data_IF_644266261461
#
_entry.id   IF_644266261461
#
_cell.length_a   1.000
_cell.length_b   1.000
_cell.length_c   1.000
_cell.angle_alpha   90.00
_cell.angle_beta   90.00
_cell.angle_gamma   90.00
#
_symmetry.space_group_name_H-M   'P 1'
#
loop_
_entity.id
_entity.type
_entity.pdbx_description
1 polymer ?
#
# COMPACT_ATOMS: atom_id res chain seq x y z
N UNK A 1 11.87 -0.86 37.68
CA UNK A 1 10.75 0.05 37.37
C UNK A 1 10.40 0.40 35.42
N UNK A 2 9.86 -0.47 35.33
CA UNK A 2 9.56 -0.89 33.60
C UNK A 2 9.03 -0.01 33.29
N UNK A 3 8.97 1.13 32.50
CA UNK A 3 8.28 2.43 32.63
C UNK A 3 6.96 1.75 31.68
N UNK A 4 5.67 1.88 31.94
CA UNK A 4 4.20 1.89 31.44
C UNK A 4 4.32 2.99 30.05
N UNK A 5 5.44 4.11 30.14
CA UNK A 5 5.69 4.72 28.50
C UNK A 5 6.01 4.05 27.55
N UNK A 6 7.07 2.92 27.78
CA UNK A 6 7.39 2.16 26.87
C UNK A 6 6.91 1.30 25.67
N UNK A 7 5.91 0.67 26.83
CA UNK A 7 4.97 -0.19 26.40
C UNK A 7 4.14 0.03 25.47
N UNK A 8 3.10 1.49 26.02
CA UNK A 8 2.30 2.06 25.28
C UNK A 8 2.41 2.59 23.76
N UNK A 9 3.97 2.86 23.63
CA UNK A 9 4.82 3.51 22.58
C UNK A 9 4.83 2.53 21.47
N UNK A 10 5.63 1.16 22.36
CA UNK A 10 5.36 0.05 20.94
C UNK A 10 4.07 -0.52 20.65
N UNK A 11 3.04 -0.37 21.46
CA UNK A 11 1.97 -0.88 21.02
C UNK A 11 1.30 0.34 20.28
N UNK A 12 1.60 1.40 20.32
CA UNK A 12 1.20 2.95 19.50
C UNK A 12 1.62 2.38 17.48
N UNK A 13 3.24 2.34 18.17
CA UNK A 13 3.66 2.15 16.68
C UNK A 13 3.21 0.91 15.76
N UNK A 14 3.25 -0.69 17.02
CA UNK A 14 2.51 -1.73 15.96
C UNK A 14 1.23 -1.87 15.68
N UNK A 15 0.22 -0.99 16.31
CA UNK A 15 -1.36 -0.45 15.67
C UNK A 15 -1.38 -0.13 14.63
N UNK A 16 -0.39 1.01 14.84
CA UNK A 16 -0.47 2.12 13.69
C UNK A 16 -0.16 1.52 12.53
N UNK A 17 0.96 0.84 12.38
CA UNK A 17 1.69 0.13 10.93
C UNK A 17 0.88 -0.83 10.79
N UNK A 18 -0.39 -1.90 11.30
CA UNK A 18 -0.83 -2.86 11.26
C UNK A 18 -1.97 -1.87 10.49
N UNK A 19 -2.70 -1.27 11.11
CA UNK A 19 -3.73 -0.02 10.74
C UNK A 19 -3.67 0.32 9.16
N UNK A 20 -2.39 0.53 8.64
CA UNK A 20 -1.89 1.58 7.66
C UNK A 20 -1.83 -0.16 6.34
N UNK A 21 -1.38 -1.19 6.57
CA UNK A 21 -0.82 -2.50 6.12
C UNK A 21 -1.80 -3.35 5.58
N UNK A 22 -2.93 -3.54 7.07
CA UNK A 22 -3.80 -4.71 6.71
C UNK A 22 -5.05 -4.42 5.53
N UNK A 23 -5.56 -2.77 4.93
CA UNK A 23 -6.41 -2.72 4.09
C UNK A 23 -5.59 -2.94 2.92
N UNK A 24 -4.04 -3.01 2.59
CA UNK A 24 -3.12 -2.77 1.43
C UNK A 24 -3.15 -4.93 1.18
N UNK A 25 -3.05 -5.11 2.66
CA UNK A 25 -3.05 -6.85 2.09
C UNK A 25 -4.57 -7.48 2.02
N UNK A 26 -5.90 -6.91 2.46
CA UNK A 26 -7.07 -7.27 1.67
C UNK A 26 -6.70 -7.16 0.64
N UNK A 27 -6.64 -6.22 -0.15
CA UNK A 27 -6.77 -6.02 -1.69
C UNK A 27 -5.75 -6.94 -2.39
N UNK A 28 -4.42 -6.94 -1.97
CA UNK A 28 -3.61 -7.81 -2.79
C UNK A 28 -4.33 -9.94 -2.59
N UNK A 29 -4.73 -10.09 -1.86
CA UNK A 29 -4.95 -11.09 -1.12
C UNK A 29 -6.90 -11.06 -2.26
N UNK A 30 -7.66 -9.90 -2.19
CA UNK A 30 -8.80 -10.05 -3.03
C UNK A 30 -8.46 -10.13 -4.51
N UNK A 31 -7.08 -9.48 -4.78
CA UNK A 31 -7.16 -9.60 -6.23
C UNK A 31 -6.33 -10.91 -6.76
N UNK A 32 -5.55 -11.49 -5.84
CA UNK A 32 -5.11 -12.76 -6.63
C UNK A 32 -6.58 -13.43 -6.68
N UNK A 33 -7.24 -13.79 -5.32
CA UNK A 33 -8.23 -14.13 -6.00
C UNK A 33 -9.25 -14.29 -6.82
N UNK A 34 -9.48 -13.15 -7.35
CA UNK A 34 -10.05 -12.63 -8.39
C UNK A 34 -9.44 -13.25 -10.01
N UNK A 35 -7.93 -13.16 -10.03
CA UNK A 35 -7.29 -13.72 -10.95
C UNK A 35 -7.48 -15.15 -10.82
N UNK A 36 -7.45 -15.40 -9.78
CA UNK A 36 -7.43 -17.17 -9.94
C UNK A 36 -8.65 -17.78 -10.25
N UNK A 37 -9.85 -16.52 -10.32
CA UNK A 37 -11.16 -17.45 -10.89
C UNK A 37 -11.50 -16.80 -12.27
N UNK A 38 -10.97 -15.59 -12.54
CA UNK A 38 -11.37 -14.66 -13.76
C UNK A 38 -9.64 -14.84 -14.68
N UNK A 39 -8.83 -15.61 -14.13
CA UNK A 39 -8.23 -15.35 -15.25
C UNK A 39 -6.92 -14.19 -15.09
N UNK A 40 -5.49 -14.18 -15.81
CA UNK A 40 -4.81 -12.95 -15.64
C UNK A 40 -5.62 -11.92 -16.25
N UNK A 41 -6.46 -10.94 -15.90
CA UNK A 41 -6.22 -9.73 -16.76
C UNK A 41 -5.50 -8.64 -16.34
N UNK A 42 -5.72 -7.63 -17.38
CA UNK A 42 -5.04 -6.28 -17.21
C UNK A 42 -5.18 -5.55 -16.12
N UNK A 43 -6.68 -4.92 -15.77
CA UNK A 43 -7.08 -5.07 -14.48
C UNK A 43 -6.63 -5.36 -13.20
N UNK A 44 -6.54 -6.68 -13.02
CA UNK A 44 -6.43 -7.57 -12.12
C UNK A 44 -4.78 -7.12 -11.67
N UNK A 45 -4.18 -7.18 -13.13
CA UNK A 45 -2.31 -7.04 -13.12
C UNK A 45 -2.27 -5.64 -12.23
N UNK A 46 -3.05 -4.49 -12.65
CA UNK A 46 -2.29 -3.11 -12.71
C UNK A 46 -2.86 -2.89 -11.32
N UNK A 47 -4.12 -3.44 -10.14
CA UNK A 47 -4.62 -3.49 -9.07
C UNK A 47 -3.35 -4.03 -8.03
N UNK A 48 -2.99 -5.18 -8.53
CA UNK A 48 -1.94 -6.12 -7.84
C UNK A 48 -0.70 -5.18 -7.89
N UNK A 49 0.20 -4.81 -8.81
CA UNK A 49 1.36 -3.91 -9.05
C UNK A 49 1.08 -2.79 -8.10
N UNK A 50 0.04 -2.61 -8.63
CA UNK A 50 -0.80 -1.00 -7.23
C UNK A 50 -0.23 -1.31 -5.65
N UNK A 51 -1.01 -2.26 -5.58
CA UNK A 51 -0.93 -2.69 -3.83
C UNK A 51 0.92 -3.12 -3.24
N UNK A 52 0.90 -4.06 -4.48
CA UNK A 52 2.53 -4.35 -4.22
C UNK A 52 3.36 -2.88 -3.70
N UNK A 53 3.10 -1.98 -4.95
CA UNK A 53 3.92 -0.91 -4.96
C UNK A 53 4.02 0.11 -3.19
N UNK A 54 2.14 0.49 -2.87
CA UNK A 54 2.17 0.91 -1.43
C UNK A 54 2.69 0.16 -0.82
N UNK A 55 2.62 -1.17 -0.70
CA UNK A 55 2.58 -1.96 0.36
C UNK A 55 4.18 -2.14 1.05
N UNK A 56 5.16 -2.08 -0.41
CA UNK A 56 6.93 -1.46 0.06
C UNK A 56 6.67 -0.74 0.49
N UNK A 57 6.39 0.98 0.23
CA UNK A 57 6.60 2.32 0.62
C UNK A 57 6.12 1.88 2.25
N UNK A 58 4.62 1.33 2.56
CA UNK A 58 4.36 1.12 4.32
C UNK A 58 5.46 0.75 4.93
N UNK A 59 6.05 -0.42 4.36
CA UNK A 59 7.34 -1.04 4.79
C UNK A 59 8.21 -0.02 4.75
N UNK A 60 9.27 0.56 3.85
CA UNK A 60 9.80 1.63 4.08
C UNK A 60 9.63 2.55 4.80
N UNK A 61 8.47 3.24 5.35
CA UNK A 61 8.34 4.55 6.09
C UNK A 61 8.46 3.85 7.43
N UNK A 62 8.18 2.78 7.77
CA UNK A 62 8.62 2.40 8.86
C UNK A 62 9.92 1.80 9.84
N UNK A 63 10.91 2.10 8.40
CA UNK A 63 12.12 2.27 8.84
C UNK A 63 12.92 3.83 8.72
N UNK A 64 12.28 4.34 7.60
CA UNK A 64 12.51 5.39 7.46
C UNK A 64 13.19 6.39 8.37
N UNK A 65 12.52 6.86 9.10
CA UNK A 65 12.17 7.84 10.36
C UNK A 65 13.07 7.43 11.17
N UNK A 66 13.92 6.09 11.44
CA UNK A 66 14.85 6.25 12.96
C UNK A 66 16.29 6.48 11.97
N UNK A 67 16.27 6.71 10.53
CA UNK A 67 17.32 7.51 10.18
C UNK A 67 17.00 8.93 10.21
N UNK A 68 16.45 9.71 10.41
CA UNK A 68 16.38 11.22 10.65
C UNK A 68 17.56 11.99 11.51
N UNK A 69 18.22 11.01 12.48
CA UNK A 69 18.67 11.62 13.36
C UNK A 69 20.24 11.59 12.96
N UNK A 70 20.58 10.05 12.43
CA UNK A 70 21.82 9.93 11.71
C UNK A 70 22.19 10.32 10.11
N UNK A 71 21.23 10.88 9.23
CA UNK A 71 21.60 11.32 7.81
C UNK A 71 21.32 13.08 8.03
N UNK A 72 20.32 13.24 8.88
CA UNK A 72 19.76 14.59 8.77
C UNK A 72 18.52 14.84 8.28
N UNK A 73 17.62 16.09 8.20
CA UNK A 73 16.48 16.61 7.83
C UNK A 73 16.56 16.50 6.33
N UNK A 74 17.31 17.06 5.64
CA UNK A 74 17.43 17.43 4.31
C UNK A 74 17.46 15.79 3.26
N UNK A 75 18.50 15.32 3.57
CA UNK A 75 19.05 13.69 2.98
C UNK A 75 17.46 13.11 3.40
N UNK A 76 17.32 13.12 4.68
CA UNK A 76 15.58 12.31 4.85
C UNK A 76 14.46 12.37 4.45
N UNK A 77 14.65 13.68 4.08
CA UNK A 77 13.70 14.84 3.35
C UNK A 77 13.64 14.23 1.53
N UNK A 78 15.05 14.03 1.24
CA UNK A 78 14.81 13.86 -0.29
C UNK A 78 14.39 12.04 -0.37
N UNK A 79 15.06 11.43 0.44
CA UNK A 79 14.62 9.70 0.16
C UNK A 79 13.47 9.86 0.30
N UNK A 80 12.47 10.56 1.73
CA UNK A 80 11.08 9.96 1.72
C UNK A 80 10.79 11.16 0.47
N UNK A 81 10.83 11.81 -0.03
CA UNK A 81 10.06 12.43 -1.51
C UNK A 81 9.96 10.83 -1.90
N UNK A 82 11.14 10.52 -2.54
CA UNK A 82 11.37 9.55 -3.54
C UNK A 82 10.38 8.19 -3.50
N UNK A 83 10.60 7.52 -1.90
CA UNK A 83 9.62 6.83 -1.76
C UNK A 83 8.52 7.27 -1.76
N UNK A 84 7.61 8.09 -1.37
CA UNK A 84 6.45 8.68 -1.52
C UNK A 84 5.98 8.63 -3.08
N UNK A 85 6.96 9.06 -4.07
CA UNK A 85 6.57 8.88 -5.65
C UNK A 85 6.70 7.82 -5.83
N UNK A 86 7.11 7.09 -5.36
CA UNK A 86 6.88 5.62 -5.62
C UNK A 86 5.20 4.90 -5.33
N UNK A 87 4.80 5.50 -4.25
CA UNK A 87 3.57 5.09 -3.63
C UNK A 87 2.19 5.61 -4.29
N UNK A 88 2.77 6.74 -4.36
CA UNK A 88 1.99 7.78 -5.82
C UNK A 88 1.71 6.92 -7.23
N UNK A 89 2.52 6.30 -7.09
CA UNK A 89 2.94 5.77 -8.67
C UNK A 89 2.13 4.63 -8.03
N UNK A 90 2.09 3.90 -7.61
CA UNK A 90 1.32 2.82 -7.12
C UNK A 90 -0.37 2.87 -6.94
N UNK A 91 -0.38 4.07 -6.37
CA UNK A 91 -2.01 4.63 -6.33
C UNK A 91 -2.56 4.80 -7.43
N UNK A 92 -2.04 5.84 -8.91
CA UNK A 92 -2.29 5.74 -9.94
C UNK A 92 -2.49 4.19 -10.47
N UNK A 93 -1.57 3.14 -10.74
CA UNK A 93 -1.75 2.12 -10.96
C UNK A 93 -3.51 1.30 -10.11
N UNK A 94 -3.45 1.20 -9.12
CA UNK A 94 -4.43 0.75 -8.45
C UNK A 94 -6.05 1.40 -8.85
N UNK A 95 -6.00 2.75 -9.31
CA UNK A 95 -7.00 3.36 -9.31
C UNK A 95 -7.33 2.99 -10.88
N UNK A 96 -5.89 3.10 -11.96
CA UNK A 96 -6.20 2.68 -13.07
C UNK A 96 -7.44 1.01 -13.43
N UNK A 97 -6.38 0.24 -12.48
CA UNK A 97 -7.51 -0.98 -12.43
C UNK A 97 -8.29 -1.44 -11.95
N UNK A 98 -8.56 -0.74 -10.86
CA UNK A 98 -10.07 -0.34 -10.72
C UNK A 98 -10.82 0.02 -11.23
N UNK A 99 -10.39 0.96 -12.32
CA UNK A 99 -11.87 2.14 -12.78
C UNK A 99 -11.90 0.79 -13.91
N UNK A 100 -10.95 0.74 -14.72
CA UNK A 100 -11.09 -0.71 -15.69
C UNK A 100 -12.01 -1.96 -14.94
N UNK A 101 -11.94 -2.50 -13.89
CA UNK A 101 -12.72 -3.20 -13.58
C UNK A 101 -14.40 -2.84 -13.38
N UNK A 102 -14.10 -1.60 -12.40
CA UNK A 102 -15.94 -1.23 -12.34
C UNK A 102 -16.58 -1.23 -14.16
N UNK A 103 -15.98 -0.25 -15.13
CA UNK A 103 -16.11 -0.55 -16.29
C UNK A 103 -16.80 -1.37 -17.32
N UNK A 104 -15.80 -2.40 -16.83
CA UNK A 104 -16.30 -3.83 -17.19
C UNK A 104 -17.21 -4.40 -16.92
N UNK A 105 -17.89 -4.54 -15.24
CA UNK A 105 -18.92 -4.83 -14.71
C UNK A 105 -20.15 -3.58 -15.11
N UNK A 106 -20.20 -2.50 -15.03
CA UNK A 106 -21.05 -1.65 -15.78
C UNK A 106 -21.63 -2.41 -17.07
N UNK A 107 -20.81 -2.05 -17.86
CA UNK A 107 -20.60 -2.78 -19.39
C UNK A 107 -21.89 -4.18 -19.30
N UNK A 108 -21.25 -4.81 -18.97
CA UNK A 108 -21.61 -6.08 -18.91
C UNK A 108 -23.47 -6.47 -18.41
N UNK A 109 -23.64 -6.00 -17.29
CA UNK A 109 -24.82 -5.33 -17.12
C UNK A 109 -26.19 -4.72 -17.67
N UNK A 110 -25.15 -4.04 -18.81
CA UNK A 110 -26.23 -2.95 -19.59
C UNK A 110 -26.36 -3.73 -20.80
N UNK A 111 -25.80 -5.07 -21.32
CA UNK A 111 -26.07 -5.99 -22.01
C UNK A 111 -26.51 -7.30 -21.87
N UNK A 112 -27.25 -7.58 -20.76
CA UNK A 112 -28.37 -8.45 -20.60
C UNK A 112 -29.78 -7.80 -20.23
#
# INVERSE_FOLDING_TARGET
>A
MVSSSNVSEIILRVTGALFYILPILVFIILTIYYMSKKGTTKEGILILIGNILILIVAILHQFLYMFIDSWGFDIYSIINTGVNTISFIGSILFLIGFYIMIQKIIKNKVSE
#
